data_IF_458069052006
#
_entry.id   IF_458069052006
#
_cell.length_a   1.000
_cell.length_b   1.000
_cell.length_c   1.000
_cell.angle_alpha   90.00
_cell.angle_beta   90.00
_cell.angle_gamma   90.00
#
_symmetry.space_group_name_H-M   'P 1'
#
loop_
_entity.id
_entity.type
_entity.pdbx_description
1 polymer ?
#
# COMPACT_ATOMS: atom_id res chain seq x y z
N UNK A 1 18.16 32.03 74.72
CA UNK A 1 19.57 31.17 75.58
C UNK A 1 18.88 30.11 75.53
N UNK A 2 20.76 29.73 74.83
CA UNK A 2 20.44 28.10 74.90
C UNK A 2 20.97 27.58 76.09
N UNK A 3 19.95 26.52 76.83
CA UNK A 3 21.00 25.98 78.12
C UNK A 3 21.94 25.25 78.62
N UNK A 4 22.98 25.63 79.15
CA UNK A 4 24.10 24.65 79.12
C UNK A 4 23.75 22.78 79.31
N UNK A 5 23.51 21.98 79.14
CA UNK A 5 23.22 20.80 79.20
C UNK A 5 24.36 20.21 80.07
N UNK A 6 24.20 19.78 81.63
CA UNK A 6 24.81 19.77 82.92
C UNK A 6 25.73 18.50 82.59
N UNK A 7 24.95 17.53 81.77
CA UNK A 7 24.70 16.41 81.70
C UNK A 7 26.29 15.70 81.08
N UNK A 8 26.94 16.77 80.22
CA UNK A 8 28.05 17.19 79.91
C UNK A 8 29.51 17.38 80.76
N UNK A 9 28.65 17.38 81.47
CA UNK A 9 30.00 18.06 83.37
C UNK A 9 29.57 16.70 83.85
N UNK A 10 31.03 15.44 83.46
CA UNK A 10 31.33 14.45 84.25
C UNK A 10 31.02 15.27 85.77
N UNK A 11 29.97 14.39 86.83
CA UNK A 11 29.96 14.56 88.13
C UNK A 11 29.37 15.49 88.77
N UNK A 12 28.80 16.65 87.88
CA UNK A 12 28.23 17.75 88.13
C UNK A 12 27.26 17.62 89.18
N UNK A 13 26.56 16.76 89.29
CA UNK A 13 25.43 15.91 90.38
C UNK A 13 26.04 16.29 92.33
N UNK A 14 27.30 15.37 91.87
CA UNK A 14 27.83 15.19 93.04
C UNK A 14 28.65 16.46 93.95
N UNK A 15 29.09 17.22 92.83
CA UNK A 15 29.88 18.62 93.29
C UNK A 15 29.03 19.36 94.23
N UNK A 16 29.85 19.76 95.06
CA UNK A 16 29.87 20.81 96.00
C UNK A 16 29.34 22.18 95.34
N UNK A 17 28.46 23.40 96.03
CA UNK A 17 28.11 24.50 94.83
C UNK A 17 29.40 25.66 94.13
N UNK A 18 30.79 25.51 94.92
CA UNK A 18 31.69 26.07 94.61
C UNK A 18 32.26 25.24 93.39
N UNK A 19 32.69 23.85 93.38
CA UNK A 19 32.97 22.96 92.39
C UNK A 19 32.02 23.02 90.97
N UNK A 20 30.37 23.27 91.27
CA UNK A 20 29.76 23.84 90.39
C UNK A 20 30.00 24.32 89.71
N UNK A 21 30.27 25.99 90.50
CA UNK A 21 30.42 27.37 89.68
C UNK A 21 32.14 27.15 89.06
N UNK A 22 32.60 26.49 89.16
CA UNK A 22 34.16 26.41 88.49
C UNK A 22 34.02 25.34 87.05
N UNK A 23 32.95 24.52 87.44
CA UNK A 23 32.76 23.25 85.93
C UNK A 23 31.81 24.13 84.98
N UNK A 24 30.57 25.04 86.11
CA UNK A 24 30.44 25.94 84.71
C UNK A 24 31.30 27.08 84.41
N UNK A 25 31.98 27.79 84.87
CA UNK A 25 32.85 28.48 84.20
C UNK A 25 33.87 28.15 83.35
N UNK A 26 34.10 26.98 83.22
CA UNK A 26 35.08 26.32 82.33
C UNK A 26 34.62 25.31 81.52
N UNK A 27 33.58 25.49 81.23
CA UNK A 27 32.02 24.42 80.45
C UNK A 27 32.11 25.14 78.80
N UNK A 28 33.28 24.79 77.97
CA UNK A 28 33.24 25.52 76.64
C UNK A 28 32.27 24.62 75.61
N UNK A 29 31.22 25.34 75.23
CA UNK A 29 30.16 24.67 74.13
C UNK A 29 30.79 24.19 73.09
N UNK A 30 30.92 23.21 72.54
CA UNK A 30 31.41 22.53 71.39
C UNK A 30 30.85 23.66 70.42
N UNK A 31 31.65 24.04 69.29
CA UNK A 31 31.17 24.72 68.54
C UNK A 31 30.11 24.03 67.41
N UNK A 32 29.03 24.83 66.83
CA UNK A 32 27.84 23.89 65.98
C UNK A 32 28.68 23.02 65.10
N UNK A 33 28.16 21.93 64.77
CA UNK A 33 28.77 21.23 64.18
C UNK A 33 27.77 21.27 62.58
N UNK A 34 28.56 22.32 61.96
CA UNK A 34 27.79 22.72 60.42
C UNK A 34 28.39 21.67 59.44
N UNK A 35 28.75 20.68 59.73
CA UNK A 35 28.54 19.38 58.82
C UNK A 35 27.65 19.05 58.20
N UNK A 36 27.49 19.45 56.66
CA UNK A 36 26.57 19.01 55.89
C UNK A 36 25.68 20.30 55.97
N UNK A 37 26.04 21.29 56.28
CA UNK A 37 25.44 22.79 56.24
C UNK A 37 25.49 23.40 54.98
N UNK A 38 24.28 23.44 53.96
CA UNK A 38 24.45 24.45 52.60
C UNK A 38 24.21 25.95 53.02
N UNK A 39 24.74 26.77 52.46
CA UNK A 39 24.39 28.53 52.79
C UNK A 39 23.21 28.30 52.12
N UNK A 40 22.37 29.09 52.28
CA UNK A 40 20.74 29.91 51.87
C UNK A 40 21.08 30.13 50.33
N UNK A 41 22.18 31.08 50.52
CA UNK A 41 22.42 31.23 49.00
C UNK A 41 22.80 30.45 48.29
N UNK A 42 23.46 29.66 48.26
CA UNK A 42 23.91 28.38 47.53
C UNK A 42 22.77 27.75 47.39
N UNK A 43 22.08 27.57 48.20
CA UNK A 43 20.62 26.39 48.34
C UNK A 43 19.46 26.77 47.07
N UNK A 44 19.37 28.23 47.16
CA UNK A 44 18.61 29.15 46.33
C UNK A 44 18.91 29.06 45.11
N UNK A 45 20.03 29.42 44.36
CA UNK A 45 21.16 29.57 43.46
C UNK A 45 20.17 28.32 42.44
N UNK A 46 21.42 27.24 43.32
CA UNK A 46 21.11 25.98 43.06
C UNK A 46 19.28 25.16 42.40
N UNK A 47 18.95 25.58 43.69
CA UNK A 47 17.50 25.30 43.39
C UNK A 47 16.83 26.00 41.79
N UNK A 48 17.47 27.42 42.30
CA UNK A 48 16.03 28.58 40.99
C UNK A 48 17.27 27.65 39.84
N UNK A 49 18.50 27.43 39.01
CA UNK A 49 19.03 26.47 38.34
C UNK A 49 18.41 25.46 37.79
N UNK A 50 18.21 24.35 38.70
CA UNK A 50 17.53 23.20 38.57
C UNK A 50 16.28 23.79 37.97
N UNK A 51 15.23 24.34 38.58
CA UNK A 51 14.11 24.53 37.97
C UNK A 51 14.24 24.78 36.78
N UNK A 52 15.25 26.00 36.22
CA UNK A 52 15.48 26.80 35.01
C UNK A 52 15.68 25.43 34.21
N UNK A 53 16.74 24.83 34.41
CA UNK A 53 17.22 23.34 33.45
C UNK A 53 15.54 22.73 33.39
N UNK A 54 15.12 21.89 34.57
CA UNK A 54 14.12 21.11 34.18
C UNK A 54 13.39 21.91 33.92
N UNK A 55 13.16 23.24 33.12
CA UNK A 55 11.45 24.14 32.62
C UNK A 55 12.40 23.33 31.10
N UNK A 56 13.78 23.97 30.98
CA UNK A 56 14.04 24.22 29.62
C UNK A 56 14.49 22.23 28.70
N UNK A 57 14.72 21.34 29.84
CA UNK A 57 14.50 20.29 29.41
C UNK A 57 12.91 19.83 28.94
N UNK A 58 11.97 20.05 29.67
CA UNK A 58 10.80 19.44 28.94
C UNK A 58 10.29 20.41 28.17
N UNK A 59 10.50 21.83 27.90
CA UNK A 59 10.44 22.29 26.61
C UNK A 59 10.78 21.69 25.67
N UNK A 60 12.55 21.33 25.82
CA UNK A 60 13.19 20.72 25.13
C UNK A 60 12.44 19.40 24.40
N UNK A 61 12.27 18.44 24.99
CA UNK A 61 11.68 17.10 25.05
C UNK A 61 10.51 17.25 23.92
N UNK A 62 9.50 17.96 24.33
CA UNK A 62 8.43 18.48 24.08
C UNK A 62 8.31 18.64 22.39
N UNK A 63 9.60 19.41 22.46
CA UNK A 63 9.76 20.19 20.52
C UNK A 63 10.78 18.99 19.81
N UNK A 64 11.52 18.03 20.55
CA UNK A 64 11.83 16.69 19.75
C UNK A 64 10.61 15.78 19.66
N UNK A 65 9.75 15.49 20.47
CA UNK A 65 8.48 14.90 20.08
C UNK A 65 7.63 15.67 18.90
N UNK A 66 7.32 16.44 19.40
CA UNK A 66 6.93 16.97 17.77
C UNK A 66 7.47 17.80 16.68
N UNK A 67 8.88 17.56 16.67
CA UNK A 67 9.95 17.25 15.30
C UNK A 67 9.90 15.65 15.02
N UNK A 68 10.12 14.73 15.66
CA UNK A 68 9.87 13.24 15.93
C UNK A 68 8.49 13.44 14.69
N UNK A 69 7.12 13.35 15.28
CA UNK A 69 6.32 13.28 14.60
C UNK A 69 5.95 13.77 13.42
N UNK A 70 6.53 14.69 13.13
CA UNK A 70 6.52 15.79 11.72
C UNK A 70 7.48 14.83 11.10
N UNK A 71 8.67 14.35 11.66
CA UNK A 71 9.61 13.31 10.92
C UNK A 71 8.87 11.80 10.14
N UNK A 72 8.36 11.34 11.13
CA UNK A 72 7.11 10.33 10.84
C UNK A 72 6.46 10.78 9.45
N UNK A 73 5.51 12.12 10.02
CA UNK A 73 4.50 11.87 9.04
C UNK A 73 4.76 12.49 7.26
N UNK A 74 6.09 12.66 7.18
CA UNK A 74 7.23 13.36 6.39
C UNK A 74 7.63 11.77 5.60
N UNK A 75 8.06 10.96 5.97
CA UNK A 75 8.38 10.12 5.82
C UNK A 75 7.27 9.08 5.80
N UNK A 76 6.72 8.73 6.21
CA UNK A 76 5.01 8.27 5.57
C UNK A 76 4.34 8.26 4.80
N UNK A 77 4.20 9.87 4.37
CA UNK A 77 3.94 10.57 3.56
C UNK A 77 4.92 10.08 1.67
N UNK A 78 6.28 10.30 2.56
CA UNK A 78 7.28 10.17 1.35
C UNK A 78 7.13 8.53 1.08
N UNK A 79 6.86 7.89 1.50
CA UNK A 79 6.61 5.88 1.48
C UNK A 79 5.87 5.72 1.07
N UNK A 80 4.65 6.56 0.89
CA UNK A 80 3.27 6.41 0.12
C UNK A 80 2.93 7.03 -1.31
N UNK A 81 4.13 8.18 -1.50
CA UNK A 81 4.30 8.83 -2.49
C UNK A 81 5.14 7.93 -3.29
N UNK A 82 6.63 7.53 -2.64
CA UNK A 82 6.91 6.85 -3.62
C UNK A 82 6.55 5.20 -4.39
N UNK A 83 5.83 4.44 -3.22
CA UNK A 83 5.03 3.36 -3.57
C UNK A 83 4.12 3.86 -5.04
N UNK A 84 3.21 4.84 -4.45
CA UNK A 84 1.49 4.90 -5.88
C UNK A 84 2.96 5.39 -6.85
N UNK A 85 4.27 5.98 -7.14
CA UNK A 85 4.52 6.34 -8.17
C UNK A 85 5.52 5.26 -8.83
N UNK A 86 5.96 4.14 -8.11
CA UNK A 86 6.77 2.69 -8.79
C UNK A 86 5.37 2.08 -9.19
N UNK A 87 4.18 1.81 -8.48
CA UNK A 87 2.70 1.03 -8.95
C UNK A 87 2.47 1.98 -10.47
N UNK A 88 2.38 3.35 -10.43
CA UNK A 88 1.96 4.13 -11.77
C UNK A 88 3.21 3.47 -12.83
N UNK A 89 4.76 3.31 -12.15
CA UNK A 89 5.42 3.59 -13.51
C UNK A 89 5.32 1.83 -13.99
N UNK A 90 5.87 0.95 -13.18
CA UNK A 90 5.29 -0.70 -13.48
C UNK A 90 3.90 -0.77 -14.36
N UNK A 91 2.81 -0.48 -14.18
CA UNK A 91 1.53 -0.51 -14.58
C UNK A 91 1.81 0.34 -16.25
N UNK A 92 2.54 1.32 -16.22
CA UNK A 92 3.05 2.15 -17.47
C UNK A 92 3.99 1.41 -18.45
N UNK A 93 4.98 0.98 -17.82
CA UNK A 93 5.89 -0.06 -18.58
C UNK A 93 5.08 -1.40 -18.63
N UNK A 94 4.39 -2.21 -18.22
CA UNK A 94 3.84 -3.78 -18.34
C UNK A 94 2.67 -3.56 -19.48
N UNK A 95 1.45 -2.07 -19.57
CA UNK A 95 0.77 -1.64 -20.85
C UNK A 95 1.57 -1.28 -21.87
N UNK A 96 2.94 -0.58 -21.68
CA UNK A 96 3.29 -0.60 -23.18
C UNK A 96 3.90 -1.82 -24.00
N UNK A 97 4.22 -3.33 -23.37
CA UNK A 97 4.59 -4.30 -23.94
C UNK A 97 3.65 -4.98 -24.14
N UNK A 98 2.12 -4.79 -23.35
CA UNK A 98 0.96 -5.30 -23.76
C UNK A 98 0.63 -5.06 -25.39
N UNK A 99 0.78 -3.49 -25.40
CA UNK A 99 0.79 -3.05 -26.66
C UNK A 99 1.13 -3.43 -27.72
N UNK A 100 2.38 -3.79 -27.43
CA UNK A 100 3.49 -4.28 -28.23
C UNK A 100 3.19 -5.73 -28.32
N UNK A 101 2.56 -6.36 -27.89
CA UNK A 101 2.07 -7.54 -28.24
C UNK A 101 0.27 -7.62 -29.02
N UNK A 102 -0.02 -6.59 -29.42
CA UNK A 102 -1.45 -6.20 -29.93
C UNK A 102 -2.22 -6.48 -28.83
N UNK A 103 -2.18 -6.48 -27.64
CA UNK A 103 -3.39 -5.92 -27.10
C UNK A 103 -4.09 -4.86 -27.29
N UNK A 104 -5.95 -4.67 -27.32
CA UNK A 104 -6.54 -3.39 -26.91
C UNK A 104 -5.93 -2.96 -25.55
N UNK A 105 -6.19 -1.37 -25.89
CA UNK A 105 -5.37 -0.30 -24.50
C UNK A 105 -6.45 -0.85 -23.63
N UNK A 106 -7.86 -1.47 -23.68
CA UNK A 106 -8.23 -1.23 -22.27
C UNK A 106 -7.47 -2.54 -21.34
N UNK A 107 -7.85 -3.63 -22.18
CA UNK A 107 -6.85 -4.93 -21.48
C UNK A 107 -5.73 -5.08 -21.60
N UNK A 108 -5.09 -4.20 -22.35
CA UNK A 108 -3.71 -3.99 -21.64
C UNK A 108 -3.52 -2.87 -20.56
N UNK A 109 -4.16 -2.53 -20.39
CA UNK A 109 -4.25 -1.28 -19.06
C UNK A 109 -4.67 -2.41 -18.11
N UNK A 110 -5.15 -3.44 -18.18
CA UNK A 110 -6.38 -4.20 -16.89
C UNK A 110 -5.76 -4.93 -16.75
N UNK A 111 -4.39 -5.23 -17.35
CA UNK A 111 -3.83 -6.40 -17.14
C UNK A 111 -2.19 -5.83 -16.24
N UNK A 112 -2.03 -5.20 -17.18
CA UNK A 112 -0.64 -4.58 -16.71
C UNK A 112 -1.03 -3.88 -14.94
N UNK A 113 -2.11 -3.47 -14.75
CA UNK A 113 -3.09 -3.04 -13.41
C UNK A 113 -2.66 -4.40 -12.35
N UNK A 114 -3.51 -5.71 -13.31
CA UNK A 114 -3.44 -6.66 -11.81
C UNK A 114 -2.32 -7.46 -11.91
N UNK A 115 -0.88 -7.07 -12.87
CA UNK A 115 0.56 -8.03 -13.22
C UNK A 115 1.27 -6.55 -11.56
N UNK A 116 0.65 -5.36 -11.57
CA UNK A 116 1.19 -4.83 -10.35
C UNK A 116 0.64 -5.28 -9.23
N UNK A 117 -0.57 -4.89 -9.35
CA UNK A 117 -1.05 -5.45 -8.03
C UNK A 117 -0.81 -7.18 -7.58
N UNK A 118 -0.90 -8.20 -8.17
CA UNK A 118 -0.48 -9.47 -8.19
C UNK A 118 -1.66 -10.28 -8.41
N UNK A 119 -2.45 -9.59 -9.15
CA UNK A 119 -3.83 -10.26 -9.16
C UNK A 119 -3.33 -11.35 -10.30
N UNK A 120 -3.34 -12.52 -9.75
CA UNK A 120 -2.87 -13.55 -11.05
C UNK A 120 -3.92 -14.17 -11.63
N UNK A 121 -4.57 -14.47 -10.92
CA UNK A 121 -6.32 -14.93 -11.51
C UNK A 121 -6.68 -14.10 -12.77
N UNK A 122 -7.05 -12.54 -12.64
CA UNK A 122 -6.98 -11.62 -13.05
C UNK A 122 -6.06 -11.27 -14.60
N UNK A 123 -4.60 -11.55 -14.36
CA UNK A 123 -3.55 -12.06 -15.55
C UNK A 123 -4.13 -12.85 -16.57
N UNK A 124 -4.31 -14.15 -15.76
CA UNK A 124 -5.02 -15.50 -16.68
C UNK A 124 -5.87 -15.12 -17.59
N UNK A 125 -7.38 -14.40 -16.70
CA UNK A 125 -8.76 -14.54 -17.68
C UNK A 125 -8.81 -13.23 -18.47
N UNK A 126 -7.48 -12.54 -18.22
CA UNK A 126 -7.96 -11.50 -19.39
C UNK A 126 -6.61 -12.04 -20.31
N UNK A 127 -5.39 -12.83 -20.22
CA UNK A 127 -5.01 -13.83 -21.06
C UNK A 127 -5.86 -14.79 -22.19
N UNK A 128 -6.75 -15.29 -21.04
CA UNK A 128 -7.80 -16.11 -22.36
C UNK A 128 -9.05 -14.98 -23.13
N UNK A 129 -8.99 -13.61 -22.51
CA UNK A 129 -9.70 -12.67 -23.46
C UNK A 129 -9.00 -12.15 -25.00
N UNK A 130 -7.74 -11.97 -24.32
CA UNK A 130 -6.55 -11.61 -25.88
C UNK A 130 -6.58 -13.04 -26.79
N UNK A 131 -6.31 -14.47 -26.12
CA UNK A 131 -6.17 -15.35 -27.22
C UNK A 131 -7.63 -16.08 -27.99
N UNK A 132 -8.65 -15.51 -27.20
CA UNK A 132 -9.66 -15.55 -28.18
C UNK A 132 -10.48 -14.26 -29.43
N UNK A 133 -9.56 -13.17 -28.87
CA UNK A 133 -9.63 -11.95 -29.84
C UNK A 133 -8.71 -12.33 -30.86
N UNK A 134 -7.42 -12.81 -30.03
CA UNK A 134 -6.53 -13.45 -31.42
C UNK A 134 -6.99 -14.48 -32.10
N UNK A 135 -7.32 -15.15 -31.56
CA UNK A 135 -8.07 -16.67 -32.59
C UNK A 135 -9.10 -16.26 -33.61
N UNK A 136 -10.02 -15.40 -33.35
CA UNK A 136 -10.88 -14.35 -33.64
C UNK A 136 -10.20 -13.66 -35.40
N UNK A 137 -9.38 -13.31 -34.77
CA UNK A 137 -8.85 -12.40 -35.81
C UNK A 137 -7.79 -13.29 -36.82
N UNK A 138 -6.80 -14.08 -36.60
CA UNK A 138 -6.61 -15.20 -37.35
C UNK A 138 -7.41 -16.19 -38.04
N UNK A 139 -8.49 -16.05 -37.53
CA UNK A 139 -9.51 -16.68 -38.37
C UNK A 139 -10.08 -16.51 -39.69
N UNK A 140 -10.28 -15.21 -39.51
CA UNK A 140 -10.99 -14.08 -40.25
C UNK A 140 -10.34 -13.30 -41.26
N UNK A 141 -8.98 -13.50 -40.91
CA UNK A 141 -7.81 -13.08 -42.31
C UNK A 141 -7.69 -14.21 -42.36
N UNK A 142 -7.41 -15.43 -42.08
CA UNK A 142 -7.68 -16.82 -43.25
C UNK A 142 -8.47 -17.22 -44.09
N UNK A 143 -10.00 -16.77 -43.43
CA UNK A 143 -11.01 -16.41 -44.62
C UNK A 143 -11.37 -15.38 -45.30
N UNK A 144 -10.25 -14.27 -45.50
CA UNK A 144 -9.80 -12.86 -46.34
C UNK A 144 -9.42 -13.76 -47.69
N UNK A 145 -8.35 -15.01 -47.17
CA UNK A 145 -7.03 -15.44 -48.53
C UNK A 145 -7.60 -16.67 -48.92
N UNK A 146 -8.36 -16.69 -48.01
CA UNK A 146 -9.33 -18.26 -48.80
C UNK A 146 -9.88 -17.89 -49.91
N UNK A 147 -9.89 -18.33 -51.54
CA UNK A 147 -10.50 -18.16 -52.25
C UNK A 147 -11.86 -18.41 -51.75
N UNK A 148 -12.66 -17.58 -52.28
CA UNK A 148 -14.07 -18.33 -52.45
C UNK A 148 -14.17 -19.66 -52.92
N UNK A 149 -14.64 -20.94 -52.64
CA UNK A 149 -14.44 -21.94 -53.41
C UNK A 149 -16.01 -21.53 -55.01
N UNK A 150 -14.66 -21.15 -56.25
CA UNK A 150 -14.98 -21.32 -57.17
C UNK A 150 -15.61 -22.97 -57.15
N UNK A 151 -17.32 -22.54 -57.40
CA UNK A 151 -17.93 -23.91 -58.16
C UNK A 151 -17.29 -24.87 -58.57
N UNK A 152 -16.63 -25.83 -58.22
CA UNK A 152 -15.92 -26.88 -58.54
C UNK A 152 -16.79 -27.72 -59.88
N UNK A 153 -17.00 -27.59 -60.91
CA UNK A 153 -17.75 -28.12 -62.06
C UNK A 153 -18.71 -27.26 -62.58
N UNK A 154 -18.54 -26.98 -63.86
CA UNK A 154 -20.05 -27.15 -64.74
C UNK A 154 -21.20 -26.64 -64.09
N UNK A 155 -21.63 -25.38 -64.25
CA UNK A 155 -23.20 -25.01 -63.90
C UNK A 155 -24.47 -25.97 -64.37
N UNK A 156 -23.84 -27.36 -62.88
CA UNK A 156 -25.29 -28.11 -63.15
C UNK A 156 -26.19 -28.32 -61.61
N UNK A 157 -26.01 -27.20 -60.81
CA UNK A 157 -27.16 -26.83 -60.17
C UNK A 157 -28.46 -26.15 -61.28
N UNK A 158 -29.48 -26.75 -61.36
CA UNK A 158 -30.31 -26.35 -62.00
C UNK A 158 -31.33 -25.37 -61.37
N UNK A 159 -31.14 -24.11 -62.12
CA UNK A 159 -32.16 -23.26 -62.35
C UNK A 159 -33.43 -23.41 -62.13
N UNK A 160 -34.33 -22.06 -61.58
CA UNK A 160 -35.67 -22.64 -62.10
C UNK A 160 -35.59 -22.05 -63.72
N UNK A 161 -35.21 -20.51 -64.21
CA UNK A 161 -35.11 -20.50 -65.63
C UNK A 161 -34.66 -21.56 -66.20
N UNK A 162 -33.74 -22.21 -66.23
CA UNK A 162 -33.11 -23.15 -66.93
C UNK A 162 -34.29 -24.58 -66.94
N UNK A 163 -34.23 -24.57 -66.30
CA UNK A 163 -35.32 -25.19 -65.72
C UNK A 163 -36.81 -24.87 -66.23
N UNK A 164 -37.28 -24.07 -66.67
CA UNK A 164 -38.76 -23.77 -67.36
C UNK A 164 -38.40 -23.64 -69.02
N UNK A 165 -36.72 -23.41 -69.45
CA UNK A 165 -36.59 -23.64 -71.04
C UNK A 165 -36.10 -24.83 -71.47
N UNK A 166 -36.50 -25.69 -70.19
CA UNK A 166 -36.79 -27.22 -70.99
C UNK A 166 -38.02 -27.68 -71.66
N UNK A 167 -38.06 -28.64 -72.30
CA UNK A 167 -39.13 -29.67 -72.90
C UNK A 167 -40.24 -30.12 -71.98
N UNK A 168 -41.26 -30.16 -71.74
CA UNK A 168 -41.97 -30.89 -70.29
C UNK A 168 -41.49 -32.18 -70.52
N UNK A 169 -40.88 -32.78 -71.24
CA UNK A 169 -40.72 -34.46 -70.98
C UNK A 169 -39.25 -34.24 -70.04
N UNK A 170 -38.12 -33.21 -70.55
CA UNK A 170 -37.09 -33.18 -69.88
C UNK A 170 -37.09 -32.78 -68.44
N UNK A 171 -38.43 -32.04 -68.04
CA UNK A 171 -38.61 -31.11 -66.98
C UNK A 171 -39.44 -32.52 -65.74
N UNK A 172 -40.21 -33.64 -66.67
CA UNK A 172 -40.55 -34.45 -65.52
C UNK A 172 -39.61 -35.36 -65.29
N UNK A 173 -38.73 -36.04 -66.54
CA UNK A 173 -37.09 -36.64 -66.00
C UNK A 173 -36.86 -36.54 -65.22
N UNK A 174 -36.44 -34.59 -64.93
CA UNK A 174 -36.00 -33.96 -63.81
C UNK A 174 -36.62 -34.30 -62.12
N UNK A 175 -37.50 -33.93 -62.59
CA UNK A 175 -38.54 -33.82 -61.10
C UNK A 175 -38.59 -35.65 -60.68
N UNK A 176 -38.45 -36.87 -61.70
CA UNK A 176 -38.32 -38.17 -60.61
C UNK A 176 -37.02 -38.60 -60.63
N UNK A 177 -35.83 -38.30 -61.01
CA UNK A 177 -34.39 -38.47 -61.13
C UNK A 177 -34.07 -37.43 -60.46
N UNK A 178 -34.21 -36.20 -60.02
CA UNK A 178 -34.04 -35.15 -58.69
C UNK A 178 -34.82 -34.92 -57.91
N UNK A 179 -35.76 -35.58 -57.14
CA UNK A 179 -36.72 -35.00 -56.46
C UNK A 179 -35.93 -33.49 -55.09
N UNK A 180 -35.52 -33.70 -54.77
CA UNK A 180 -34.75 -33.20 -53.83
C UNK A 180 -34.35 -31.75 -54.25
N UNK A 181 -33.51 -31.97 -55.54
CA UNK A 181 -33.32 -30.38 -56.05
C UNK A 181 -34.37 -29.66 -56.64
N UNK A 182 -35.46 -30.46 -57.46
CA UNK A 182 -36.91 -30.04 -57.56
C UNK A 182 -37.57 -29.77 -57.06
N UNK A 183 -37.94 -29.87 -55.64
CA UNK A 183 -38.21 -29.34 -54.34
C UNK A 183 -37.77 -28.19 -53.97
N UNK A 184 -36.20 -27.77 -53.90
CA UNK A 184 -36.04 -26.59 -53.48
C UNK A 184 -35.82 -25.42 -54.93
N UNK A 185 -36.29 -26.09 -56.04
CA UNK A 185 -36.38 -24.84 -57.15
C UNK A 185 -37.65 -24.46 -56.66
N UNK A 186 -38.41 -24.79 -56.39
CA UNK A 186 -39.80 -23.72 -55.95
C UNK A 186 -40.39 -23.51 -54.55
N UNK A 187 -38.82 -23.83 -54.30
CA UNK A 187 -39.32 -23.76 -52.21
C UNK A 187 -38.91 -23.09 -51.54
N UNK A 188 -37.97 -22.54 -52.23
CA UNK A 188 -36.85 -21.53 -51.55
C UNK A 188 -37.83 -19.88 -51.66
N UNK A 189 -38.47 -20.06 -50.35
CA UNK A 189 -39.63 -18.65 -49.37
C UNK A 189 -39.80 -19.49 -48.36
N UNK A 190 -39.10 -19.91 -47.14
CA UNK A 190 -39.77 -19.92 -46.15
C UNK A 190 -38.04 -19.85 -45.00
#
# INVERSE_FOLDING_TARGET
MAKIDVSLIEGYESMTPEQKITALEGYEMADPDYSGYVKKDVFDKTASELASTKKQLKEKMTDDEAAKQKEQEEREKLQKDYEALLHKTTVSEHKAKFLAMDYDEKLAQETAEAMADGDTDKVFANQQKYLEAYGKKVRAEALKDTPKPTPDGDGKIMTLEKFRKMSPQERYEYSVEHPTEYKELYGGNE
#
